data_IF_855815157493
#
_entry.id   IF_855815157493
#
_cell.length_a   1.000
_cell.length_b   1.000
_cell.length_c   1.000
_cell.angle_alpha   90.00
_cell.angle_beta   90.00
_cell.angle_gamma   90.00
#
_symmetry.space_group_name_H-M   'P 1'
#
loop_
_entity.id
_entity.type
_entity.pdbx_description
1 polymer ?
#
# COMPACT_ATOMS: atom_id res chain seq x y z
N UNK A 1 -5.01 -17.54 -11.17
CA UNK A 1 -5.22 -17.04 -9.77
C UNK A 1 -7.04 -17.09 -9.16
N UNK A 2 -7.71 -17.14 -10.33
CA UNK A 2 -9.48 -17.57 -9.93
C UNK A 2 -9.95 -18.53 -9.14
N UNK A 3 -8.82 -19.75 -9.19
CA UNK A 3 -8.82 -20.81 -8.07
C UNK A 3 -8.51 -20.39 -6.87
N UNK A 4 -7.16 -19.32 -6.63
CA UNK A 4 -7.20 -19.25 -5.45
C UNK A 4 -8.00 -18.14 -4.62
N UNK A 5 -8.30 -17.49 -5.05
CA UNK A 5 -9.51 -16.40 -5.14
C UNK A 5 -10.58 -17.39 -4.11
N UNK A 6 -11.23 -18.66 -5.45
CA UNK A 6 -12.15 -19.37 -4.76
C UNK A 6 -11.79 -20.33 -3.34
N UNK A 7 -10.51 -20.59 -3.47
CA UNK A 7 -10.25 -21.40 -2.48
C UNK A 7 -10.27 -20.51 -1.20
N UNK A 8 -9.51 -19.38 -1.20
CA UNK A 8 -10.04 -18.47 0.27
C UNK A 8 -11.61 -18.15 0.26
N UNK A 9 -12.32 -18.08 -0.55
CA UNK A 9 -13.80 -18.06 -0.32
C UNK A 9 -14.28 -19.39 0.14
N UNK A 10 -13.96 -20.79 0.13
CA UNK A 10 -14.33 -21.90 0.69
C UNK A 10 -14.99 -21.66 2.01
N UNK A 11 -13.98 -21.31 2.61
CA UNK A 11 -14.44 -21.31 4.41
C UNK A 11 -13.37 -20.35 5.02
N UNK A 12 -13.96 -20.28 6.23
CA UNK A 12 -12.87 -19.42 7.14
C UNK A 12 -11.93 -20.20 7.48
N UNK A 13 -11.47 -21.14 7.95
CA UNK A 13 -10.21 -22.19 7.59
C UNK A 13 -9.18 -21.93 6.82
N UNK A 14 -9.98 -22.05 5.40
CA UNK A 14 -9.16 -21.46 4.30
C UNK A 14 -8.65 -20.13 4.20
N UNK A 15 -9.20 -19.27 4.54
CA UNK A 15 -8.99 -18.16 4.61
C UNK A 15 -7.75 -17.67 5.68
N UNK A 16 -8.01 -18.18 6.56
CA UNK A 16 -6.98 -18.24 7.60
C UNK A 16 -5.82 -18.59 7.14
N UNK A 17 -5.93 -19.97 6.72
CA UNK A 17 -4.23 -20.39 6.11
C UNK A 17 -3.75 -20.17 5.50
N UNK A 18 -4.43 -19.63 4.37
CA UNK A 18 -3.81 -18.88 3.10
C UNK A 18 -3.39 -17.33 3.49
N UNK A 19 -4.27 -16.73 4.72
CA UNK A 19 -3.33 -15.38 5.44
C UNK A 19 -2.45 -15.72 5.70
N UNK A 20 -1.77 -16.97 6.49
CA UNK A 20 -0.95 -17.05 7.62
C UNK A 20 -0.26 -17.86 6.96
N UNK A 21 -0.30 -18.61 5.55
CA UNK A 21 0.56 -19.41 4.38
C UNK A 21 1.82 -18.31 4.08
N UNK A 22 0.55 -16.94 3.45
CA UNK A 22 1.29 -16.33 2.36
C UNK A 22 1.90 -15.18 3.48
N UNK A 23 1.85 -15.09 4.99
CA UNK A 23 2.53 -13.61 5.53
C UNK A 23 4.06 -14.32 5.97
N UNK A 24 4.03 -15.75 6.08
CA UNK A 24 5.23 -16.37 6.31
C UNK A 24 6.44 -16.47 5.64
N UNK A 25 6.03 -16.15 4.26
CA UNK A 25 6.65 -16.08 3.03
C UNK A 25 7.14 -14.01 2.61
N UNK A 26 8.26 -13.70 2.92
CA UNK A 26 8.52 -12.12 2.88
C UNK A 26 7.86 -11.91 1.16
N UNK A 27 7.69 -12.31 0.61
CA UNK A 27 8.14 -11.69 -0.76
C UNK A 27 5.97 -11.48 -1.18
N UNK A 28 5.19 -12.64 -0.35
CA UNK A 28 3.61 -12.58 -0.41
C UNK A 28 2.88 -11.96 0.77
N UNK A 29 3.73 -11.29 1.21
CA UNK A 29 2.62 -10.18 2.27
C UNK A 29 1.84 -9.84 1.60
N UNK A 30 1.78 -8.76 0.58
CA UNK A 30 0.80 -8.44 -0.15
C UNK A 30 -0.29 -9.47 -0.43
N UNK A 31 0.15 -10.44 -0.54
CA UNK A 31 -1.34 -11.54 -1.19
C UNK A 31 -1.99 -11.86 0.24
N UNK A 32 -0.72 -11.94 1.67
CA UNK A 32 -1.84 -12.39 2.51
C UNK A 32 -2.84 -10.89 3.03
N UNK A 33 -2.45 -10.37 2.73
CA UNK A 33 -3.22 -8.66 2.54
C UNK A 33 -4.40 -8.39 1.64
N UNK A 34 -4.14 -8.91 0.70
CA UNK A 34 -5.54 -9.08 -0.07
C UNK A 34 -6.47 -10.08 -0.31
N UNK A 35 -5.91 -11.66 0.56
CA UNK A 35 -6.41 -12.42 1.44
C UNK A 35 -7.28 -11.78 2.13
N UNK A 36 -7.27 -10.63 3.32
CA UNK A 36 -7.70 -10.46 4.38
C UNK A 36 -9.24 -8.88 3.81
N UNK A 37 -8.16 -8.26 2.68
CA UNK A 37 -9.02 -7.58 2.04
C UNK A 37 -10.59 -8.08 0.99
N UNK A 38 -9.82 -9.36 0.45
CA UNK A 38 -11.26 -10.12 0.14
C UNK A 38 -12.14 -10.51 0.56
N UNK A 39 -11.81 -11.50 1.89
CA UNK A 39 -12.79 -11.57 2.94
C UNK A 39 -13.76 -10.21 3.52
N UNK A 40 -13.03 -9.49 3.65
CA UNK A 40 -13.69 -7.76 4.10
C UNK A 40 -15.01 -7.75 3.17
N UNK A 41 -14.49 -7.76 1.69
CA UNK A 41 -15.22 -6.88 0.85
C UNK A 41 -15.76 -8.02 0.41
N UNK A 42 -16.10 -9.28 0.97
CA UNK A 42 -17.44 -10.03 0.58
C UNK A 42 -18.46 -10.35 1.78
N UNK A 43 -17.62 -10.67 2.88
CA UNK A 43 -18.12 -10.91 4.16
C UNK A 43 -18.24 -10.18 5.07
N UNK A 44 -17.60 -9.14 4.77
CA UNK A 44 -17.88 -7.31 6.09
C UNK A 44 -17.00 -7.58 6.59
N UNK A 45 -16.40 -6.55 8.01
CA UNK A 45 -15.29 -5.82 8.57
C UNK A 45 -15.41 -7.87 9.43
N UNK A 46 -16.28 -7.84 9.91
CA UNK A 46 -16.34 -8.93 11.10
C UNK A 46 -15.68 -10.06 10.90
N UNK A 47 -16.20 -10.72 9.72
CA UNK A 47 -15.38 -11.64 9.24
C UNK A 47 -13.89 -11.34 8.49
N UNK A 48 -13.20 -10.07 8.61
CA UNK A 48 -12.43 -10.11 7.99
C UNK A 48 -11.17 -10.00 9.46
N UNK A 49 -11.54 -8.66 10.32
CA UNK A 49 -11.06 -9.41 11.61
C UNK A 49 -11.26 -10.85 12.39
N UNK A 50 -11.74 -11.73 12.06
CA UNK A 50 -11.34 -12.89 12.57
C UNK A 50 -10.89 -13.69 11.99
N UNK A 51 -10.83 -13.21 10.70
CA UNK A 51 -9.29 -14.03 9.67
C UNK A 51 -7.96 -13.56 10.41
N UNK A 52 -7.95 -12.10 10.27
CA UNK A 52 -6.89 -11.66 11.19
C UNK A 52 -6.57 -12.31 12.35
N UNK A 53 -7.18 -12.82 13.43
CA UNK A 53 -7.16 -12.96 14.44
C UNK A 53 -6.62 -14.69 14.43
N UNK A 54 -7.65 -15.27 13.55
CA UNK A 54 -7.04 -16.71 13.25
C UNK A 54 -5.56 -16.87 12.78
N UNK A 55 -5.30 -15.82 12.10
CA UNK A 55 -3.69 -15.81 10.63
C UNK A 55 -2.69 -15.35 12.35
N UNK A 56 -3.24 -14.63 13.03
CA UNK A 56 -2.12 -14.04 13.94
C UNK A 56 -1.91 -15.16 15.30
N UNK A 57 -3.35 -16.06 15.49
CA UNK A 57 -2.53 -17.06 16.71
C UNK A 57 -1.39 -18.09 15.50
N UNK A 58 -2.08 -18.47 14.68
CA UNK A 58 -1.23 -19.05 13.96
C UNK A 58 0.02 -18.97 13.53
N UNK A 59 0.25 -17.31 13.58
CA UNK A 59 1.69 -16.86 13.88
C UNK A 59 1.89 -16.78 14.93
N UNK A 60 1.47 -16.66 16.10
CA UNK A 60 2.13 -16.34 17.29
C UNK A 60 2.89 -17.71 17.86
N UNK A 61 1.58 -18.74 17.37
CA UNK A 61 2.45 -19.97 17.74
C UNK A 61 3.25 -20.15 17.08
N UNK A 62 3.55 -20.02 15.66
CA UNK A 62 4.77 -20.43 15.13
C UNK A 62 5.74 -19.11 15.67
N UNK A 63 5.93 -18.32 15.98
CA UNK A 63 6.96 -17.26 16.56
C UNK A 63 7.39 -17.62 18.52
N UNK A 64 6.63 -18.25 18.83
CA UNK A 64 6.82 -18.72 20.24
C UNK A 64 7.47 -20.23 20.48
N UNK A 65 7.23 -20.76 19.14
CA UNK A 65 8.34 -21.94 18.81
C UNK A 65 9.71 -21.94 18.30
N UNK A 66 9.55 -20.66 17.72
CA UNK A 66 11.22 -20.47 17.05
C UNK A 66 12.00 -19.36 17.46
N UNK A 67 11.59 -18.35 18.23
CA UNK A 67 12.09 -17.17 18.72
C UNK A 67 11.81 -17.29 20.14
N UNK A 68 11.00 -17.99 21.11
CA UNK A 68 10.94 -18.24 22.35
C UNK A 68 9.59 -16.91 22.58
N UNK A 69 9.38 -16.09 22.12
CA UNK A 69 8.14 -15.12 22.32
C UNK A 69 6.82 -15.15 20.89
N UNK A 70 5.38 -15.00 21.79
CA UNK A 70 4.46 -14.99 20.26
C UNK A 70 4.41 -13.37 19.93
N UNK A 71 4.97 -12.53 20.63
CA UNK A 71 4.53 -11.31 20.78
C UNK A 71 5.04 -10.58 19.40
N UNK A 72 6.47 -11.42 18.80
CA UNK A 72 6.73 -10.44 17.46
C UNK A 72 4.94 -10.55 16.33
N UNK A 73 4.90 -11.80 16.48
CA UNK A 73 3.39 -11.99 15.65
C UNK A 73 2.23 -11.10 15.36
N UNK A 74 2.45 -10.03 16.69
CA UNK A 74 1.36 -8.65 17.09
C UNK A 74 1.92 -7.62 15.70
N UNK A 75 2.88 -7.57 15.18
CA UNK A 75 3.44 -6.46 14.75
C UNK A 75 2.44 -6.69 13.00
N UNK A 76 2.43 -7.56 12.24
CA UNK A 76 1.88 -7.81 11.69
C UNK A 76 0.60 -7.35 11.14
N UNK A 77 -0.36 -8.17 11.95
CA UNK A 77 -1.61 -7.69 12.10
C UNK A 77 -1.95 -6.24 12.58
N UNK A 78 -1.38 -5.36 13.43
CA UNK A 78 -1.25 -4.24 13.58
C UNK A 78 -1.40 -3.43 12.58
N UNK A 79 0.27 -3.58 11.81
CA UNK A 79 0.85 -2.15 10.91
C UNK A 79 0.22 -2.82 9.52
N UNK A 80 -0.76 -3.96 9.18
CA UNK A 80 -0.56 -4.33 7.74
C UNK A 80 -2.26 -4.99 7.60
N UNK A 81 -2.76 -6.04 8.72
CA UNK A 81 -3.90 -6.31 7.97
C UNK A 81 -5.24 -5.54 8.91
N UNK A 82 -5.21 -5.20 9.94
CA UNK A 82 -6.11 -4.02 10.36
C UNK A 82 -6.56 -2.72 9.86
N UNK A 83 -5.36 -1.95 9.42
CA UNK A 83 -5.49 -0.89 8.42
C UNK A 83 -6.19 -1.19 7.25
N UNK A 84 -5.82 -2.46 6.37
CA UNK A 84 -6.14 -3.59 5.58
C UNK A 84 -8.57 -3.93 5.88
N UNK A 85 -8.45 -4.33 6.34
CA UNK A 85 -9.52 -4.44 7.13
C UNK A 85 -10.66 -3.30 7.24
N UNK A 86 -9.84 -2.22 7.47
CA UNK A 86 -10.74 -0.34 7.42
C UNK A 86 -10.46 -0.21 6.37
N UNK A 87 -9.39 -0.18 5.30
CA UNK A 87 -9.57 0.54 3.98
C UNK A 87 -10.92 -0.38 3.02
N UNK A 88 -10.80 -1.79 3.40
CA UNK A 88 -11.70 -3.19 2.44
C UNK A 88 -12.97 -2.83 2.69
N UNK A 89 -13.58 -2.46 4.25
CA UNK A 89 -14.59 -1.71 4.54
C UNK A 89 -14.87 -0.67 4.05
N UNK A 90 -14.05 0.70 4.32
CA UNK A 90 -14.30 1.66 3.25
C UNK A 90 -14.46 1.15 2.14
N UNK A 91 -14.02 0.44 1.43
CA UNK A 91 -14.65 0.20 -0.14
C UNK A 91 -15.68 -0.12 -0.08
N UNK A 92 -16.00 -1.31 0.70
CA UNK A 92 -17.32 -2.30 0.78
C UNK A 92 -18.26 -1.24 0.83
N UNK A 93 -18.63 -0.32 1.93
CA UNK A 93 -19.48 0.91 2.51
C UNK A 93 -19.97 1.48 1.07
N UNK A 94 -18.72 2.34 0.53
CA UNK A 94 -18.86 3.50 -0.46
C UNK A 94 -18.78 3.31 -1.72
N UNK A 95 -18.35 1.65 -2.23
CA UNK A 95 -18.84 1.17 -3.30
C UNK A 95 -17.98 2.08 -4.35
N UNK A 96 -17.01 2.02 -3.79
CA UNK A 96 -16.30 3.67 -4.05
C UNK A 96 -14.44 3.38 -4.50
N UNK A 97 -13.69 3.05 -5.53
CA UNK A 97 -12.32 3.00 -5.38
C UNK A 97 -11.68 4.17 -4.99
N UNK A 98 -11.83 5.25 -5.48
CA UNK A 98 -11.25 6.44 -5.00
C UNK A 98 -11.24 6.84 -3.63
N UNK A 99 -12.29 6.75 -3.05
CA UNK A 99 -12.40 7.11 -1.35
C UNK A 99 -11.83 5.72 -0.70
N UNK A 100 -11.79 4.67 -0.80
CA UNK A 100 -11.39 3.82 -0.25
C UNK A 100 -9.02 3.79 -0.62
N UNK A 101 -8.91 4.53 -1.51
CA UNK A 101 -7.59 4.79 -1.77
C UNK A 101 -7.12 5.73 -1.05
N UNK A 102 -8.11 6.70 -1.00
CA UNK A 102 -7.96 8.15 -0.19
C UNK A 102 -7.99 7.72 1.52
N UNK A 103 -8.72 6.68 1.77
CA UNK A 103 -9.00 6.75 3.34
C UNK A 103 -7.86 5.62 3.25
N UNK A 104 -7.08 4.46 2.86
CA UNK A 104 -5.69 4.26 2.53
C UNK A 104 -4.58 4.96 2.91
N UNK A 105 -4.56 6.33 1.96
CA UNK A 105 -3.25 7.36 1.90
C UNK A 105 -3.63 8.61 3.50
N UNK A 106 -5.01 8.47 3.74
CA UNK A 106 -5.20 9.12 4.92
C UNK A 106 -4.94 8.56 6.09
N UNK A 107 -5.06 6.93 6.78
CA UNK A 107 -4.70 6.17 7.43
C UNK A 107 -2.71 5.76 7.44
N UNK A 108 -2.39 6.13 6.42
CA UNK A 108 -0.87 6.09 6.32
C UNK A 108 -0.31 7.16 7.14
N UNK A 109 -1.26 8.45 6.32
CA UNK A 109 -0.74 10.25 7.06
C UNK A 109 -0.59 9.84 8.34
N UNK A 110 -1.92 9.26 9.01
CA UNK A 110 -2.25 9.20 10.60
C UNK A 110 -1.20 8.66 10.83
N UNK A 111 -0.83 7.48 10.58
CA UNK A 111 0.31 6.01 10.76
C UNK A 111 1.37 7.34 11.09
N UNK A 112 2.34 7.88 10.09
CA UNK A 112 3.54 8.19 10.11
C UNK A 112 3.25 9.72 11.53
N UNK A 113 2.13 10.25 11.57
CA UNK A 113 2.19 11.23 12.54
C UNK A 113 2.15 10.50 14.15
N UNK A 114 1.79 9.29 14.27
CA UNK A 114 1.60 8.25 15.77
C UNK A 114 2.78 8.01 15.66
N UNK A 115 3.72 7.51 14.50
CA UNK A 115 5.13 7.28 14.84
C UNK A 115 6.10 8.46 15.29
N UNK A 116 6.31 9.66 14.84
CA UNK A 116 6.80 10.54 14.89
C UNK A 116 6.42 10.72 16.63
N UNK A 117 4.82 10.86 17.12
CA UNK A 117 4.51 11.35 18.09
C UNK A 117 5.21 10.15 19.71
N UNK A 118 5.37 8.77 19.07
CA UNK A 118 5.20 7.43 19.95
C UNK A 118 7.05 7.51 20.07
N UNK A 119 8.01 7.57 18.85
CA UNK A 119 9.54 7.42 18.90
C UNK A 119 9.65 8.78 19.39
N UNK A 120 9.65 9.93 19.03
CA UNK A 120 10.24 11.42 19.22
C UNK A 120 11.16 11.28 18.48
N UNK A 121 12.14 11.32 18.60
CA UNK A 121 13.35 11.07 17.35
C UNK A 121 13.31 10.16 16.61
N UNK A 122 12.35 10.25 14.98
CA UNK A 122 12.26 9.39 14.11
C UNK A 122 13.95 8.89 13.37
N UNK A 123 14.93 10.16 13.36
CA UNK A 123 15.95 9.88 12.88
C UNK A 123 17.35 8.69 13.98
N UNK A 124 17.07 8.91 14.90
CA UNK A 124 17.75 8.22 15.85
C UNK A 124 17.44 7.02 16.11
N UNK A 125 16.26 6.58 16.05
CA UNK A 125 15.18 5.16 15.29
C UNK A 125 15.56 4.16 14.47
N UNK A 126 15.77 5.10 13.49
CA UNK A 126 15.98 4.37 12.27
C UNK A 126 17.23 3.97 12.20
N UNK A 127 17.89 5.44 12.36
CA UNK A 127 19.77 5.17 12.39
C UNK A 127 19.81 3.77 13.39
N UNK A 128 19.37 3.25 14.83
CA UNK A 128 19.56 2.13 15.85
C UNK A 128 19.12 1.17 14.81
N UNK A 129 18.00 0.89 13.97
CA UNK A 129 18.03 -0.16 13.38
C UNK A 129 18.73 -0.67 12.40
N UNK A 130 18.61 0.95 11.41
CA UNK A 130 19.94 0.14 10.28
C UNK A 130 21.45 -0.46 11.02
N UNK A 131 21.90 0.51 11.87
CA UNK A 131 23.42 -0.42 12.91
C UNK A 131 23.30 -1.86 13.28
N UNK A 132 21.82 -2.17 13.74
CA UNK A 132 21.14 -3.29 14.19
C UNK A 132 21.40 -4.39 12.74
N UNK A 133 21.11 -3.72 11.93
CA UNK A 133 20.51 -4.50 10.36
C UNK A 133 21.77 -4.58 9.68
N UNK A 134 22.85 -3.79 9.82
CA UNK A 134 24.21 -3.80 9.56
C UNK A 134 25.12 -5.02 10.45
N UNK A 135 24.76 -5.04 11.78
CA UNK A 135 25.61 -5.82 12.52
C UNK A 135 24.87 -7.22 11.46
N UNK A 136 24.25 -7.60 10.92
CA UNK A 136 23.84 -8.98 10.64
C UNK A 136 24.95 -9.88 9.44
N UNK A 137 25.81 -8.49 9.21
CA UNK A 137 26.68 -9.03 8.41
C UNK A 137 28.43 -9.28 8.83
N UNK A 138 28.31 -10.26 8.38
CA UNK A 138 29.79 -10.92 8.87
C UNK A 138 30.93 -10.19 8.45
N UNK A 139 31.50 -9.41 7.44
CA UNK A 139 32.06 -8.47 7.10
C UNK A 139 32.59 -7.80 7.69
N UNK A 140 33.44 -6.75 8.41
CA UNK A 140 33.36 -5.81 8.81
C UNK A 140 33.65 -4.33 7.67
N UNK A 141 34.26 -4.60 6.66
CA UNK A 141 34.26 -3.44 6.21
C UNK A 141 33.06 -3.21 5.40
N UNK A 142 31.57 -4.29 5.24
CA UNK A 142 30.46 -4.01 4.57
C UNK A 142 29.78 -3.32 5.96
N UNK A 143 29.66 -3.75 7.03
CA UNK A 143 29.20 -3.09 8.35
C UNK A 143 29.75 -1.30 8.24
N UNK A 144 31.12 -1.40 8.50
CA UNK A 144 31.36 -0.06 8.65
C UNK A 144 30.73 1.06 7.42
N UNK A 145 31.00 0.48 6.01
CA UNK A 145 29.72 1.09 4.83
C UNK A 145 28.87 1.47 4.87
N UNK A 146 28.01 0.24 5.54
CA UNK A 146 26.48 0.24 5.88
C UNK A 146 26.31 1.27 6.90
N UNK A 147 26.79 1.89 8.22
CA UNK A 147 27.03 2.47 9.09
C UNK A 147 27.15 3.33 9.14
N UNK A 148 28.10 3.90 8.08
CA UNK A 148 28.43 5.47 7.31
C UNK A 148 27.49 6.21 6.84
N UNK A 149 26.65 5.35 5.91
CA UNK A 149 25.66 5.84 5.61
C UNK A 149 24.23 5.81 6.39
N UNK A 150 23.84 5.48 7.26
CA UNK A 150 23.04 4.56 8.30
C UNK A 150 22.36 6.44 8.73
N UNK A 151 22.90 7.09 9.19
CA UNK A 151 22.70 8.44 9.54
C UNK A 151 22.06 9.08 8.47
N UNK A 152 22.21 8.81 7.11
CA UNK A 152 21.63 10.22 5.73
C UNK A 152 20.50 8.68 5.68
N UNK A 153 20.62 7.57 5.79
CA UNK A 153 19.34 6.90 5.37
C UNK A 153 18.09 7.02 5.82
N UNK A 154 18.66 7.00 7.10
CA UNK A 154 17.74 7.03 8.33
C UNK A 154 16.59 8.16 8.33
N UNK A 155 17.27 9.50 7.48
CA UNK A 155 16.65 10.40 7.63
C UNK A 155 15.11 10.15 6.63
N UNK A 156 15.10 9.07 5.88
CA UNK A 156 14.52 8.51 4.63
C UNK A 156 13.26 7.86 5.16
N UNK A 157 13.95 7.29 5.92
CA UNK A 157 13.10 6.02 6.49
C UNK A 157 12.22 5.86 6.66
N UNK A 158 11.47 6.98 7.46
CA UNK A 158 10.05 6.65 8.04
C UNK A 158 9.29 6.44 6.65
N UNK A 159 9.49 8.05 5.55
CA UNK A 159 8.82 8.24 4.32
C UNK A 159 8.89 6.84 3.69
N UNK A 160 9.94 6.41 3.54
CA UNK A 160 10.24 5.32 2.91
C UNK A 160 9.24 3.86 2.98
N UNK A 161 9.66 3.49 4.43
CA UNK A 161 8.56 2.72 5.30
C UNK A 161 7.51 2.67 5.52
N UNK A 162 6.67 4.13 5.44
CA UNK A 162 5.33 4.08 5.25
C UNK A 162 4.52 4.45 3.91
N UNK A 163 5.55 4.56 3.16
CA UNK A 163 5.19 4.56 1.81
C UNK A 163 5.12 3.54 1.07
N UNK A 164 6.12 2.29 1.76
CA UNK A 164 6.15 1.09 1.04
C UNK A 164 5.01 0.20 1.91
N UNK A 165 4.31 0.78 2.81
CA UNK A 165 3.34 -0.21 3.84
C UNK A 165 1.80 0.49 2.54
N UNK A 166 1.88 1.20 2.16
CA UNK A 166 0.80 2.20 1.42
C UNK A 166 0.66 1.32 0.17
N UNK A 167 1.72 1.58 -0.63
CA UNK A 167 2.11 0.98 -1.54
C UNK A 167 1.61 -0.40 -1.54
N UNK A 168 1.87 -1.50 -0.76
CA UNK A 168 2.03 -2.73 -0.67
C UNK A 168 0.29 -2.73 -0.32
N UNK A 169 -0.54 -2.20 0.56
CA UNK A 169 -1.85 -1.51 0.84
C UNK A 169 -2.39 -1.89 -0.07
N UNK A 170 -2.16 -0.66 -1.13
CA UNK A 170 -3.19 -0.51 -2.68
C UNK A 170 -3.13 -1.57 -3.34
N UNK A 171 -2.01 -2.31 -3.54
CA UNK A 171 -1.32 -3.33 -4.42
C UNK A 171 -2.32 -4.86 -3.94
N UNK A 172 -2.33 -4.97 -2.85
CA UNK A 172 -3.12 -6.07 -2.15
C UNK A 172 -4.18 -5.45 -2.45
N UNK A 173 -5.25 -3.94 -1.97
CA UNK A 173 -6.73 -3.74 -1.97
C UNK A 173 -7.37 -3.87 -3.60
N UNK A 174 -6.08 -3.42 -4.35
CA UNK A 174 -6.38 -3.80 -5.97
C UNK A 174 -6.87 -5.40 -6.19
N UNK A 175 -5.17 -6.33 -5.62
CA UNK A 175 -5.60 -7.65 -6.53
C UNK A 175 -7.18 -8.31 -5.63
N UNK A 176 -7.22 -7.55 -4.52
CA UNK A 176 -8.44 -8.35 -3.52
C UNK A 176 -9.86 -8.19 -4.22
N UNK A 177 -9.77 -6.67 -5.42
CA UNK A 177 -11.27 -6.03 -5.83
C UNK A 177 -11.06 -6.75 -7.58
N UNK A 178 -9.82 -7.15 -7.71
CA UNK A 178 -9.45 -7.85 -8.73
C UNK A 178 -10.41 -9.31 -8.88
N UNK A 179 -9.68 -9.92 -7.69
CA UNK A 179 -10.26 -11.36 -7.30
C UNK A 179 -11.55 -11.21 -7.15
N UNK A 180 -12.38 -10.03 -6.52
CA UNK A 180 -13.42 -10.29 -6.70
C UNK A 180 -14.40 -9.85 -7.48
N UNK A 181 -14.01 -9.39 -8.31
CA UNK A 181 -14.32 -9.12 -10.24
C UNK A 181 -13.99 -10.44 -10.70
N UNK A 182 -13.14 -10.88 -10.65
CA UNK A 182 -13.05 -12.32 -11.55
C UNK A 182 -14.18 -13.67 -11.11
N UNK A 183 -14.41 -13.63 -9.71
CA UNK A 183 -15.60 -14.40 -9.21
C UNK A 183 -17.46 -13.94 -9.47
N UNK A 184 -17.34 -12.62 -9.08
CA UNK A 184 -18.44 -12.20 -8.74
C UNK A 184 -19.21 -10.82 -9.54
N UNK A 185 -18.07 -10.47 -10.39
CA UNK A 185 -18.31 -9.44 -11.44
C UNK A 185 -17.51 -8.85 -12.61
N UNK A 186 -17.31 -10.19 -13.61
CA UNK A 186 -16.58 -10.17 -13.96
C UNK A 186 -16.01 -9.00 -15.41
N UNK A 187 -14.94 -8.52 -15.23
CA UNK A 187 -14.84 -7.20 -16.08
C UNK A 187 -14.64 -5.63 -15.05
N UNK A 188 -15.61 -5.57 -14.23
CA UNK A 188 -16.05 -4.28 -12.82
C UNK A 188 -14.43 -3.89 -13.04
N UNK A 189 -13.43 -4.40 -12.45
CA UNK A 189 -12.64 -3.74 -12.07
C UNK A 189 -11.73 -2.96 -12.67
N UNK A 190 -11.82 -3.13 -14.21
CA UNK A 190 -11.35 -2.74 -15.11
C UNK A 190 -11.74 -1.33 -15.12
N UNK A 191 -13.35 -1.63 -15.44
CA UNK A 191 -13.97 -0.62 -15.76
C UNK A 191 -13.86 0.83 -14.36
N UNK A 192 -14.18 0.51 -12.85
CA UNK A 192 -13.51 0.81 -11.77
C UNK A 192 -12.34 1.38 -11.41
N UNK A 193 -11.01 0.99 -12.12
CA UNK A 193 -9.54 1.35 -12.60
C UNK A 193 -9.57 2.85 -13.76
N UNK A 194 -10.30 2.38 -14.43
CA UNK A 194 -10.56 3.51 -15.71
C UNK A 194 -10.87 4.80 -15.21
N UNK A 195 -11.58 4.58 -14.62
CA UNK A 195 -12.61 5.58 -13.98
C UNK A 195 -12.07 6.32 -12.28
N UNK A 196 -10.77 5.54 -11.94
CA UNK A 196 -10.35 6.23 -10.61
C UNK A 196 -9.94 7.26 -11.16
N UNK A 197 -10.79 8.49 -9.75
CA UNK A 197 -10.19 9.95 -10.23
C UNK A 197 -10.46 10.28 -8.30
N UNK A 198 -9.25 10.83 -7.88
CA UNK A 198 -9.31 11.33 -6.67
C UNK A 198 -10.23 12.84 -6.41
N UNK A 199 -10.37 12.78 -5.27
CA UNK A 199 -11.61 14.54 -5.16
C UNK A 199 -10.64 15.28 -5.00
N UNK A 200 -11.13 16.68 -5.76
CA UNK A 200 -10.21 17.65 -5.70
C UNK A 200 -10.19 18.85 -4.15
N UNK A 201 -11.24 18.06 -3.09
CA UNK A 201 -10.83 18.25 -1.33
C UNK A 201 -9.66 17.54 -1.41
N UNK A 202 -9.46 16.30 -1.63
CA UNK A 202 -8.26 15.52 -0.92
C UNK A 202 -7.30 16.33 -1.28
N UNK A 203 -6.98 16.11 -3.15
CA UNK A 203 -6.18 16.41 -3.56
C UNK A 203 -5.10 18.02 -3.15
N UNK A 204 -6.54 18.44 -2.64
CA UNK A 204 -5.91 20.15 -2.61
C UNK A 204 -5.27 19.91 -0.78
N UNK A 205 -5.85 18.99 -0.09
CA UNK A 205 -5.23 18.71 1.14
C UNK A 205 -4.25 17.84 1.01
N UNK A 206 -3.58 16.69 0.33
CA UNK A 206 -2.27 16.43 -0.29
C UNK A 206 -1.33 17.61 -0.34
N UNK A 207 -2.02 18.71 -1.45
CA UNK A 207 -1.22 19.69 -2.35
C UNK A 207 -0.48 20.60 -0.88
N UNK A 208 -1.73 21.02 0.02
CA UNK A 208 -1.53 21.88 1.21
C UNK A 208 -0.22 21.10 1.85
N UNK A 209 -0.46 20.17 2.58
CA UNK A 209 0.48 18.98 3.13
C UNK A 209 1.95 19.15 2.65
N UNK A 210 2.30 18.88 1.22
CA UNK A 210 2.95 19.37 0.34
C UNK A 210 3.60 19.82 0.56
N UNK A 211 3.64 21.26 0.64
CA UNK A 211 3.88 22.72 0.20
C UNK A 211 4.50 22.78 2.01
N UNK A 212 3.66 22.68 3.03
CA UNK A 212 3.98 22.96 4.27
C UNK A 212 5.25 21.95 4.82
N UNK A 213 5.54 20.63 4.16
CA UNK A 213 6.30 19.76 4.22
C UNK A 213 7.43 20.00 3.73
N UNK A 214 7.34 20.66 2.43
CA UNK A 214 8.53 20.79 1.68
C UNK A 214 9.27 22.23 2.26
N UNK A 215 8.35 23.16 3.04
CA UNK A 215 8.72 24.66 3.53
C UNK A 215 10.06 23.90 4.98
N UNK A 216 9.19 22.77 5.80
CA UNK A 216 9.94 22.81 7.07
C UNK A 216 10.85 22.02 6.91
N UNK A 217 11.49 21.30 5.71
CA UNK A 217 12.33 20.33 5.42
C UNK A 217 12.49 19.46 5.86
N UNK A 218 11.84 18.78 6.54
CA UNK A 218 11.68 17.60 7.45
C UNK A 218 10.94 17.29 8.29
N UNK A 219 11.01 16.16 9.56
CA UNK A 219 10.27 15.75 10.38
C UNK A 219 8.75 15.21 9.78
N UNK A 220 7.77 14.88 10.98
CA UNK A 220 6.21 14.42 10.49
C UNK A 220 5.48 15.12 9.19
N UNK A 221 5.61 16.36 8.84
CA UNK A 221 5.07 16.80 7.92
C UNK A 221 5.30 16.86 6.64
N UNK A 222 6.84 16.49 6.99
CA UNK A 222 7.57 16.48 5.22
C UNK A 222 7.33 14.68 4.67
N UNK A 223 7.35 14.02 6.49
CA UNK A 223 6.64 12.51 5.83
C UNK A 223 5.32 12.22 5.52
N UNK A 224 4.85 12.84 5.78
CA UNK A 224 3.27 12.59 5.76
C UNK A 224 3.05 13.20 4.54
N UNK A 225 3.63 14.74 4.07
CA UNK A 225 3.72 14.81 2.18
C UNK A 225 4.49 13.28 1.33
N UNK A 226 5.38 13.25 1.94
CA UNK A 226 5.56 12.25 0.50
C UNK A 226 5.07 10.58 0.62
N UNK A 227 4.47 10.52 1.63
CA UNK A 227 3.71 9.38 2.07
C UNK A 227 2.25 9.36 1.29
N UNK A 228 1.73 10.34 1.19
CA UNK A 228 0.52 10.50 0.61
C UNK A 228 0.49 10.97 -0.80
N UNK A 229 1.19 11.46 -1.19
CA UNK A 229 1.57 11.93 -2.44
C UNK A 229 1.85 9.69 -3.29
N UNK A 230 1.98 9.50 -3.04
CA UNK A 230 2.58 7.73 -3.07
C UNK A 230 0.87 7.41 -4.28
N UNK A 231 -0.21 7.39 -4.03
CA UNK A 231 -0.89 7.36 -3.95
C UNK A 231 -1.73 7.73 -5.56
N UNK A 232 -0.90 9.10 -5.89
CA UNK A 232 -1.46 9.93 -7.29
C UNK A 232 -0.41 8.51 -7.90
N UNK A 233 0.83 8.00 -7.96
CA UNK A 233 1.24 6.94 -8.60
C UNK A 233 -0.23 6.06 -9.52
N UNK A 234 -0.96 5.82 -8.88
CA UNK A 234 -2.11 5.17 -8.97
C UNK A 234 -3.46 5.65 -10.03
N UNK A 235 -3.54 7.31 -10.09
CA UNK A 235 -3.92 8.05 -10.68
C UNK A 235 -3.27 8.05 -11.96
N UNK A 236 -2.46 8.35 -12.13
CA UNK A 236 -1.56 8.53 -13.46
C UNK A 236 -1.45 6.74 -13.99
N UNK A 237 -1.40 5.31 -13.45
CA UNK A 237 -1.65 4.46 -13.77
C UNK A 237 -3.21 4.33 -14.73
N UNK A 238 -3.78 4.96 -13.59
CA UNK A 238 -5.62 4.53 -14.17
C UNK A 238 -5.45 5.62 -15.43
N UNK A 239 -4.97 6.41 -15.54
CA UNK A 239 -4.76 7.73 -16.86
C UNK A 239 -4.46 6.96 -17.90
N UNK A 240 -3.11 6.30 -17.57
CA UNK A 240 -2.24 5.92 -18.68
C UNK A 240 -3.74 4.42 -19.67
N UNK A 241 -3.89 3.39 -18.57
CA UNK A 241 -4.88 2.40 -18.51
C UNK A 241 -5.87 3.20 -19.26
N UNK A 242 -6.79 3.80 -18.95
CA UNK A 242 -8.01 4.25 -20.07
C UNK A 242 -7.33 4.92 -21.23
N UNK A 243 -6.07 5.51 -21.32
CA UNK A 243 -5.93 6.11 -22.94
C UNK A 243 -5.53 5.22 -23.58
N UNK A 244 -4.66 4.19 -23.39
CA UNK A 244 -4.50 2.95 -24.01
C UNK A 244 -5.72 2.20 -24.38
N UNK A 245 -7.02 1.90 -23.64
CA UNK A 245 -8.30 1.44 -24.23
C UNK A 245 -8.97 2.49 -24.81
N UNK A 246 -8.94 3.79 -24.50
CA UNK A 246 -9.92 4.01 -25.42
C UNK A 246 -9.62 4.81 -26.62
N UNK A 247 -8.05 4.98 -27.10
CA UNK A 247 -7.78 5.07 -28.16
C UNK A 247 -7.15 3.93 -29.43
N UNK A 248 -7.45 2.79 -28.62
CA UNK A 248 -6.82 1.51 -29.58
C UNK A 248 -5.66 1.32 -29.44
N UNK A 249 -4.79 1.41 -28.26
CA UNK A 249 -3.51 1.90 -28.41
C UNK A 249 -2.41 -0.26 -28.06
N UNK A 250 -1.52 -0.27 -28.56
CA UNK A 250 -0.86 -1.55 -28.37
C UNK A 250 -0.16 -1.54 -26.75
N UNK A 251 -0.98 -2.73 -26.09
CA UNK A 251 -0.15 -2.72 -25.03
C UNK A 251 1.03 -2.75 -24.04
N UNK A 252 2.02 -2.69 -25.50
CA UNK A 252 3.58 -2.33 -25.30
C UNK A 252 3.70 -0.71 -24.94
N UNK A 253 2.79 -0.14 -24.49
CA UNK A 253 2.65 1.09 -24.08
C UNK A 253 2.57 1.29 -22.89
N UNK A 254 1.64 0.14 -22.38
CA UNK A 254 1.34 -0.10 -20.91
C UNK A 254 3.02 -0.84 -20.20
N UNK A 255 3.92 -1.72 -20.60
CA UNK A 255 4.58 -2.62 -20.64
C UNK A 255 5.99 -1.52 -20.20
N UNK A 256 6.05 -0.20 -21.59
CA UNK A 256 6.91 1.13 -21.40
C UNK A 256 6.50 2.04 -20.29
N UNK A 257 5.06 2.18 -19.85
CA UNK A 257 4.63 2.69 -18.31
C UNK A 257 5.44 2.35 -17.39
N UNK A 258 5.44 0.52 -16.86
CA UNK A 258 5.67 -0.21 -16.09
C UNK A 258 7.18 -0.52 -15.80
N UNK A 259 7.94 -0.38 -16.92
CA UNK A 259 9.53 -0.41 -16.92
C UNK A 259 9.46 0.97 -16.50
N UNK A 260 9.47 1.89 -16.97
CA UNK A 260 9.62 3.41 -16.33
C UNK A 260 9.33 3.66 -15.12
N UNK A 261 8.25 2.91 -14.63
CA UNK A 261 7.42 3.74 -13.39
C UNK A 261 8.36 3.68 -11.84
N UNK A 262 9.39 2.84 -11.90
CA UNK A 262 10.45 2.76 -10.67
C UNK A 262 11.19 4.20 -10.87
N UNK A 263 11.92 4.66 -11.99
CA UNK A 263 12.73 6.08 -11.95
C UNK A 263 11.93 7.52 -12.21
N UNK A 264 10.68 6.68 -12.71
CA UNK A 264 10.27 7.77 -13.18
C UNK A 264 8.84 8.50 -11.71
N UNK A 265 8.91 7.76 -10.99
CA UNK A 265 7.27 8.02 -10.00
C UNK A 265 7.18 9.10 -9.39
N UNK A 266 8.34 10.07 -9.28
CA UNK A 266 7.73 11.26 -9.29
C UNK A 266 6.97 12.31 -10.12
N UNK A 267 7.12 11.77 -11.26
CA UNK A 267 6.62 12.33 -12.23
C UNK A 267 4.91 11.96 -12.28
N UNK A 268 5.18 10.56 -12.37
CA UNK A 268 3.26 9.82 -12.63
C UNK A 268 2.81 10.54 -11.45
N UNK A 269 3.35 10.46 -10.08
CA UNK A 269 2.65 11.20 -9.00
C UNK A 269 2.20 12.42 -9.61
N UNK A 270 2.95 13.25 -10.06
CA UNK A 270 2.59 14.67 -9.93
C UNK A 270 1.56 14.73 -11.70
N UNK A 271 2.08 13.89 -12.45
CA UNK A 271 0.85 13.42 -13.36
C UNK A 271 -0.50 13.38 -13.61
N UNK A 272 -0.54 12.48 -12.58
CA UNK A 272 -1.50 11.86 -11.87
C UNK A 272 -2.32 12.72 -10.73
N UNK A 273 -1.83 13.72 -9.59
CA UNK A 273 -2.23 14.57 -9.30
C UNK A 273 -2.73 16.19 -10.43
N UNK A 274 -1.90 16.37 -11.35
CA UNK A 274 -2.39 17.28 -12.08
C UNK A 274 -3.93 16.91 -13.67
N UNK A 275 -4.19 15.57 -13.54
CA UNK A 275 -5.30 15.10 -13.54
C UNK A 275 -6.64 15.00 -13.22
N UNK A 276 -6.70 15.32 -11.95
CA UNK A 276 -7.55 15.63 -10.75
C UNK A 276 -8.25 16.88 -11.58
N UNK A 277 -7.00 18.22 -11.62
CA UNK A 277 -7.95 19.44 -12.44
C UNK A 277 -8.34 19.39 -13.84
N UNK A 278 -7.26 18.95 -14.52
CA UNK A 278 -7.11 18.89 -15.94
C UNK A 278 -8.35 18.29 -16.43
N UNK A 279 -8.54 16.79 -16.10
CA UNK A 279 -9.24 15.97 -16.79
C UNK A 279 -8.98 15.45 -18.24
N UNK A 280 -7.65 14.62 -18.15
CA UNK A 280 -6.82 14.14 -19.63
C UNK A 280 -7.66 13.39 -20.06
N UNK A 281 -8.48 12.54 -19.64
CA UNK A 281 -9.23 11.62 -20.22
C UNK A 281 -10.30 12.63 -21.18
N UNK A 282 -10.67 13.31 -20.51
CA UNK A 282 -12.22 13.99 -21.27
C UNK A 282 -11.86 14.80 -22.75
N UNK A 283 -10.87 15.26 -21.98
CA UNK A 283 -10.08 16.07 -23.11
C UNK A 283 -9.83 15.07 -24.47
N UNK A 284 -8.86 14.00 -24.26
CA UNK A 284 -8.73 12.81 -24.98
C UNK A 284 -9.95 12.70 -25.95
N UNK A 285 -10.86 12.14 -24.88
CA UNK A 285 -12.14 11.88 -26.53
C UNK A 285 -12.97 12.59 -26.79
N UNK A 286 -12.72 14.32 -26.27
CA UNK A 286 -13.65 15.20 -26.96
C UNK A 286 -12.48 15.74 -28.42
N UNK A 287 -11.42 15.20 -28.62
CA UNK A 287 -10.09 15.41 -29.46
C UNK A 287 -10.26 14.28 -30.85
N UNK A 288 -10.74 12.97 -30.55
CA UNK A 288 -10.71 11.80 -31.34
C UNK A 288 -11.97 11.93 -32.33
#
# INVERSE_FOLDING_TARGET
MRSLAALVMRGRIAAIAVTALTAVVPLLLWISSAVVALVTLRRGAGEGVLTVAGATAVLAVLAQASVGSPLPALQLPLQVWLPMVAVAACLRVTVSLPRALEAAAALAGVAVILFHLVVGDAGAYWQGMLEQAAGLFADPATREALNAQAGRLATMMTSLWFGNLLLVGIASLLLARWWQALLYNPGGFGAEFHALRFSRGFTFACLGVLVVGSVVGGGALYDVALVVSTVFVFQALAVAHALVGAKGLSRAWLVVVYVSLAPFARIYAIAGMMDVFVDVRRRVTESA
#
